data_IF_147291937433
#
_entry.id   IF_147291937433
#
_cell.length_a   1.000
_cell.length_b   1.000
_cell.length_c   1.000
_cell.angle_alpha   90.00
_cell.angle_beta   90.00
_cell.angle_gamma   90.00
#
_symmetry.space_group_name_H-M   'P 1'
#
loop_
_entity.id
_entity.type
_entity.pdbx_description
1 polymer ?
#
# COMPACT_ATOMS: atom_id res chain seq x y z
N UNK A 1 -29.04 -10.89 8.08
CA UNK A 1 -28.36 -10.97 6.83
C UNK A 1 -27.89 -9.27 6.38
N UNK A 2 -27.20 -8.73 7.48
CA UNK A 2 -26.98 -7.14 7.08
C UNK A 2 -26.85 -7.04 5.58
N UNK A 3 -27.24 -6.72 4.60
CA UNK A 3 -26.63 -5.81 3.12
C UNK A 3 -25.96 -4.79 3.40
N UNK A 4 -24.94 -4.97 3.69
CA UNK A 4 -23.82 -3.92 3.34
C UNK A 4 -23.93 -3.06 2.49
N UNK A 5 -24.71 -2.13 1.92
CA UNK A 5 -24.80 -1.61 0.78
C UNK A 5 -23.79 -1.18 0.42
N UNK A 6 -22.51 -1.32 0.11
CA UNK A 6 -20.61 -0.49 -0.53
C UNK A 6 -21.40 0.73 -1.34
N UNK A 7 -20.80 1.78 -0.63
CA UNK A 7 -21.41 2.87 -1.16
C UNK A 7 -20.17 2.63 -2.63
N UNK A 8 -19.87 2.22 -3.68
CA UNK A 8 -19.28 2.56 -4.32
C UNK A 8 -19.77 3.52 -5.56
N UNK A 9 -18.85 3.87 -6.25
CA UNK A 9 -19.26 4.91 -7.59
C UNK A 9 -18.96 4.38 -8.49
N UNK A 10 -20.18 3.47 -9.27
CA UNK A 10 -20.13 2.03 -9.95
C UNK A 10 -20.07 2.49 -11.27
N UNK A 11 -20.46 3.87 -11.87
CA UNK A 11 -20.72 4.33 -13.06
C UNK A 11 -19.47 5.53 -12.91
N UNK A 12 -18.66 5.78 -12.33
CA UNK A 12 -17.57 6.47 -12.51
C UNK A 12 -16.67 6.33 -13.47
N UNK A 13 -16.27 7.24 -14.36
CA UNK A 13 -15.12 6.76 -15.42
C UNK A 13 -14.33 6.08 -14.75
N UNK A 14 -13.48 6.43 -13.87
CA UNK A 14 -12.44 5.27 -13.20
C UNK A 14 -12.85 4.76 -13.13
N UNK A 15 -13.52 3.84 -12.47
CA UNK A 15 -14.43 2.53 -12.24
C UNK A 15 -14.75 1.72 -13.55
N UNK A 16 -15.74 2.32 -14.32
CA UNK A 16 -16.15 2.04 -15.65
C UNK A 16 -14.41 1.71 -16.38
N UNK A 17 -13.39 2.40 -16.84
CA UNK A 17 -12.23 2.07 -17.38
C UNK A 17 -11.68 0.76 -17.11
N UNK A 18 -11.18 1.15 -15.30
CA UNK A 18 -10.63 -0.44 -14.91
C UNK A 18 -11.49 -1.87 -15.38
N UNK A 19 -12.91 -1.49 -15.31
CA UNK A 19 -13.71 -2.84 -15.72
C UNK A 19 -13.23 -2.88 -17.95
N UNK A 20 -12.56 -2.35 -17.94
CA UNK A 20 -12.60 -2.15 -19.75
C UNK A 20 -13.75 -1.52 -20.56
N UNK A 21 -14.36 -1.04 -19.52
CA UNK A 21 -15.48 -0.38 -20.40
C UNK A 21 -15.92 0.62 -21.08
N UNK A 22 -16.20 1.17 -22.21
CA UNK A 22 -16.42 2.69 -22.62
C UNK A 22 -16.66 3.53 -21.77
N UNK A 23 -15.87 4.72 -22.28
CA UNK A 23 -15.40 5.94 -21.21
C UNK A 23 -15.23 6.97 -22.11
N UNK A 24 -15.83 8.25 -21.93
CA UNK A 24 -16.01 9.37 -23.04
C UNK A 24 -14.64 10.00 -22.80
N UNK A 25 -13.40 10.10 -21.94
CA UNK A 25 -12.17 10.15 -21.63
C UNK A 25 -11.40 9.01 -20.84
N UNK A 26 -9.77 9.21 -21.25
CA UNK A 26 -8.98 8.84 -19.97
C UNK A 26 -8.87 9.26 -18.81
N UNK A 27 -9.71 8.62 -17.24
CA UNK A 27 -9.81 8.91 -16.28
C UNK A 27 -8.38 9.46 -15.56
N UNK A 28 -8.20 10.12 -14.81
CA UNK A 28 -6.56 10.80 -14.87
C UNK A 28 -7.09 10.50 -13.04
N UNK A 29 -5.90 10.40 -12.96
CA UNK A 29 -5.06 10.38 -10.96
C UNK A 29 -3.95 10.73 -10.81
N UNK A 30 -3.47 10.19 -9.46
CA UNK A 30 -2.12 11.00 -9.04
C UNK A 30 -1.54 9.75 -8.00
N UNK A 31 -0.52 8.97 -7.80
CA UNK A 31 -0.29 7.94 -7.24
C UNK A 31 0.07 8.98 -5.71
N UNK A 32 0.95 10.24 -6.05
CA UNK A 32 1.19 11.52 -4.82
C UNK A 32 0.16 12.62 -5.05
N UNK A 33 -0.60 12.25 -4.78
CA UNK A 33 -2.44 13.31 -4.83
C UNK A 33 -1.90 14.57 -4.15
N UNK A 34 -1.77 14.40 -2.69
CA UNK A 34 -0.90 14.81 -1.44
C UNK A 34 0.38 14.69 -1.33
N UNK A 35 1.29 16.25 -1.41
CA UNK A 35 2.49 16.34 -1.32
C UNK A 35 3.18 17.30 -1.37
N UNK A 36 4.66 17.62 -0.63
CA UNK A 36 4.99 18.74 -0.09
C UNK A 36 4.93 19.79 -1.25
N UNK A 37 4.09 19.77 -2.36
CA UNK A 37 3.98 20.89 -3.51
C UNK A 37 3.00 21.35 -3.01
N UNK A 38 1.68 21.07 -1.76
CA UNK A 38 0.63 21.77 -1.61
C UNK A 38 0.83 22.46 0.07
N UNK A 39 0.19 23.82 0.06
CA UNK A 39 0.70 24.25 0.89
C UNK A 39 -0.59 24.04 2.15
N UNK A 40 -1.76 23.03 2.15
CA UNK A 40 -2.35 22.45 2.92
C UNK A 40 -1.66 21.31 3.31
N UNK A 41 -1.37 20.34 2.43
CA UNK A 41 -0.17 19.79 3.01
C UNK A 41 1.17 19.68 4.12
N UNK A 42 1.28 20.73 3.69
CA UNK A 42 2.77 21.48 4.74
C UNK A 42 2.28 21.91 5.95
N UNK A 43 0.86 22.45 5.88
CA UNK A 43 0.47 23.31 7.18
C UNK A 43 0.39 21.59 7.75
N UNK A 44 -0.51 20.59 7.58
CA UNK A 44 -0.42 19.26 8.43
C UNK A 44 0.47 18.83 8.98
N UNK A 45 1.77 18.48 7.91
CA UNK A 45 3.19 17.70 7.93
C UNK A 45 3.88 18.95 9.02
N UNK A 46 3.32 20.27 9.05
CA UNK A 46 4.28 21.37 10.37
C UNK A 46 3.63 20.50 11.70
N UNK A 47 3.00 20.23 11.86
CA UNK A 47 2.08 19.80 12.91
C UNK A 47 2.21 18.58 13.53
N UNK A 48 2.59 17.33 12.43
CA UNK A 48 2.33 15.73 12.44
C UNK A 48 3.16 15.09 11.53
N UNK A 49 4.16 14.23 11.96
CA UNK A 49 5.14 13.11 11.19
C UNK A 49 3.95 12.21 10.32
N UNK A 50 4.68 12.49 9.66
CA UNK A 50 3.87 11.04 8.27
C UNK A 50 3.22 10.00 9.03
N UNK A 51 3.83 9.12 9.79
CA UNK A 51 3.01 8.31 10.33
C UNK A 51 2.03 8.40 11.31
N UNK A 52 2.14 9.66 11.75
CA UNK A 52 0.96 10.22 12.98
C UNK A 52 -0.09 10.78 11.90
N UNK A 53 0.14 11.05 10.74
CA UNK A 53 -0.77 11.25 10.10
C UNK A 53 -1.86 10.13 9.41
N UNK A 54 -0.65 9.08 8.89
CA UNK A 54 -0.89 7.77 8.07
C UNK A 54 -2.51 6.89 9.78
N UNK A 55 -1.80 7.29 11.15
CA UNK A 55 -2.43 6.79 11.92
C UNK A 55 -3.43 6.94 12.48
N UNK A 56 -3.81 8.25 12.02
CA UNK A 56 -5.20 9.10 12.82
C UNK A 56 -5.77 9.06 11.38
N UNK A 57 -7.19 8.32 11.54
CA UNK A 57 -7.93 8.44 10.27
C UNK A 57 -8.42 9.62 9.85
N UNK A 58 -9.19 10.59 10.49
CA UNK A 58 -9.38 12.00 11.06
C UNK A 58 -8.74 12.80 9.66
N UNK A 59 -6.84 12.47 10.11
CA UNK A 59 -5.86 13.19 9.26
C UNK A 59 -5.62 13.07 8.33
N UNK A 60 -5.51 11.21 7.95
CA UNK A 60 -5.30 10.61 6.43
C UNK A 60 -6.72 11.22 5.99
N UNK A 61 -7.82 10.94 6.43
CA UNK A 61 -9.09 11.62 5.25
C UNK A 61 -8.79 12.72 4.76
N UNK A 62 -8.63 13.99 5.65
CA UNK A 62 -8.43 15.02 5.72
C UNK A 62 -7.54 15.28 4.16
N UNK A 63 -6.59 15.03 4.35
CA UNK A 63 -4.87 14.88 3.27
C UNK A 63 -5.44 14.58 2.37
N UNK A 64 -6.39 13.41 2.29
CA UNK A 64 -6.73 12.68 1.04
C UNK A 64 -8.01 13.45 0.18
N UNK A 65 -8.66 13.98 0.96
CA UNK A 65 -10.37 14.96 0.44
C UNK A 65 -9.36 16.19 0.04
N UNK A 66 -8.58 16.79 0.75
CA UNK A 66 -8.03 18.38 0.53
C UNK A 66 -7.41 18.05 -1.06
N UNK A 67 -6.38 16.93 -0.67
CA UNK A 67 -5.85 16.90 -2.15
C UNK A 67 -6.34 16.81 -3.46
N UNK A 68 -7.68 15.31 -3.40
CA UNK A 68 -8.29 15.25 -4.13
C UNK A 68 -9.40 16.27 -4.89
N UNK A 69 -10.38 17.08 -4.13
CA UNK A 69 -10.61 18.20 -4.41
C UNK A 69 -10.06 19.46 -4.85
N UNK A 70 -8.58 20.11 -4.95
CA UNK A 70 -7.89 20.90 -5.30
C UNK A 70 -7.79 20.46 -6.66
N UNK A 71 -6.67 19.15 -6.70
CA UNK A 71 -6.99 18.57 -8.04
C UNK A 71 -7.59 18.17 -9.17
N UNK A 72 -9.10 18.22 -8.58
CA UNK A 72 -9.91 17.68 -9.75
C UNK A 72 -10.36 16.26 -10.24
N UNK A 73 -9.56 15.35 -9.98
CA UNK A 73 -8.98 13.76 -10.41
C UNK A 73 -10.12 13.32 -10.40
N UNK A 74 -10.29 11.90 -11.07
CA UNK A 74 -11.18 11.34 -11.49
C UNK A 74 -11.15 10.08 -10.37
N UNK A 75 -10.62 10.06 -9.63
CA UNK A 75 -10.32 9.11 -8.43
C UNK A 75 -9.61 9.64 -6.89
N UNK A 76 -10.21 9.16 -5.96
CA UNK A 76 -9.16 9.74 -4.56
C UNK A 76 -8.85 8.29 -4.09
N UNK A 77 -7.03 8.49 -3.85
CA UNK A 77 -6.42 7.66 -3.46
C UNK A 77 -6.11 7.84 -1.92
N UNK A 78 -6.29 6.49 -1.08
CA UNK A 78 -6.04 6.72 0.71
C UNK A 78 -4.76 7.58 0.59
N UNK A 79 -4.69 8.36 1.18
CA UNK A 79 -3.33 8.67 2.41
C UNK A 79 -2.80 7.34 3.47
N UNK A 80 -1.79 7.27 2.90
CA UNK A 80 -1.28 6.12 3.89
C UNK A 80 -0.01 6.15 3.36
N UNK A 81 0.85 5.19 4.05
CA UNK A 81 1.96 4.47 4.09
C UNK A 81 2.21 3.25 3.30
N UNK A 82 3.35 2.73 2.34
CA UNK A 82 3.36 1.22 2.03
C UNK A 82 3.92 0.37 2.52
N UNK A 83 4.62 0.65 3.76
CA UNK A 83 5.04 -0.22 5.01
C UNK A 83 4.71 -0.76 6.11
N UNK A 84 3.53 0.18 6.25
CA UNK A 84 2.08 0.16 7.45
C UNK A 84 2.12 -1.53 7.66
N UNK A 85 2.17 -2.19 6.58
CA UNK A 85 1.87 -3.71 6.94
C UNK A 85 3.52 -4.38 7.58
N UNK A 86 4.25 -4.17 7.34
CA UNK A 86 5.76 -4.52 8.10
C UNK A 86 5.88 -4.30 9.61
N UNK A 87 4.95 -3.27 10.16
CA UNK A 87 5.35 -2.95 11.71
C UNK A 87 4.46 -3.57 11.95
N UNK A 88 2.87 -4.24 12.20
CA UNK A 88 1.84 -5.21 12.34
C UNK A 88 2.72 -6.57 12.53
N UNK A 89 3.84 -6.87 11.41
CA UNK A 89 4.38 -7.66 11.07
C UNK A 89 5.63 -8.09 11.94
N UNK A 90 5.96 -6.99 12.69
CA UNK A 90 7.06 -7.16 13.23
C UNK A 90 8.12 -6.13 13.36
N UNK A 91 7.89 -5.91 12.41
CA UNK A 91 9.26 -5.16 11.54
C UNK A 91 9.37 -3.50 11.59
N UNK A 92 8.97 -3.03 13.39
CA UNK A 92 8.93 -1.29 13.03
C UNK A 92 10.24 -0.91 12.00
N UNK A 93 9.54 0.36 11.40
CA UNK A 93 10.57 1.63 10.67
C UNK A 93 10.45 2.84 11.35
N UNK A 94 11.05 3.81 10.59
CA UNK A 94 11.78 5.23 11.06
C UNK A 94 11.51 5.75 9.66
N UNK A 95 10.98 6.75 9.37
CA UNK A 95 11.52 8.33 8.46
C UNK A 95 12.75 8.75 9.07
N UNK A 96 13.91 8.51 8.45
CA UNK A 96 14.63 9.84 8.19
C UNK A 96 15.11 10.89 7.06
N UNK A 97 15.10 11.85 7.81
CA UNK A 97 15.45 12.84 6.39
C UNK A 97 16.27 12.93 5.59
N UNK A 98 16.48 12.94 4.44
CA UNK A 98 17.49 12.70 3.20
C UNK A 98 17.47 11.41 3.36
N UNK A 99 17.00 10.15 3.67
CA UNK A 99 17.28 8.46 3.57
C UNK A 99 15.76 7.92 3.39
N UNK A 100 14.90 8.39 3.84
CA UNK A 100 13.94 7.38 3.42
C UNK A 100 13.49 6.52 4.54
N UNK A 101 12.79 5.60 4.51
CA UNK A 101 12.35 4.62 5.64
C UNK A 101 13.71 3.82 5.55
N UNK A 102 14.08 3.85 6.93
CA UNK A 102 15.04 3.08 7.70
C UNK A 102 13.83 1.50 8.63
N UNK A 103 14.62 0.62 8.42
CA UNK A 103 13.87 -0.49 9.14
C UNK A 103 15.44 -1.25 10.43
N UNK A 104 15.17 -1.11 11.15
CA UNK A 104 16.28 -1.10 12.39
C UNK A 104 16.94 -2.29 12.57
N UNK A 105 16.08 -3.41 12.01
CA UNK A 105 16.35 -4.82 11.94
C UNK A 105 16.03 -5.34 11.23
N UNK A 106 17.01 -5.48 9.52
CA UNK A 106 16.36 -6.06 8.76
C UNK A 106 16.57 -7.39 8.48
N UNK A 107 15.52 -8.46 8.21
CA UNK A 107 15.48 -9.74 7.28
C UNK A 107 16.60 -10.02 7.19
N UNK A 108 17.47 -11.12 7.62
CA UNK A 108 18.88 -11.82 6.90
C UNK A 108 18.81 -12.93 6.68
N UNK A 109 17.95 -13.62 7.63
CA UNK A 109 17.53 -15.47 7.29
C UNK A 109 16.37 -15.87 8.01
N UNK A 110 16.80 -16.93 7.63
CA UNK A 110 15.22 -17.99 7.78
C UNK A 110 14.15 -17.72 9.40
N UNK A 111 15.68 -17.33 10.59
CA UNK A 111 15.14 -17.50 11.76
C UNK A 111 14.53 -15.88 11.67
N UNK A 112 14.90 -14.66 11.12
CA UNK A 112 14.15 -12.92 10.94
C UNK A 112 12.71 -13.78 10.48
N UNK A 113 12.89 -14.58 9.21
CA UNK A 113 11.28 -14.62 8.71
C UNK A 113 10.70 -15.00 9.32
N UNK A 114 10.90 -16.06 10.04
CA UNK A 114 10.39 -17.25 11.27
C UNK A 114 9.92 -16.13 12.46
N UNK A 115 10.22 -15.36 13.23
CA UNK A 115 9.69 -13.99 13.98
C UNK A 115 8.56 -13.37 13.68
N UNK A 116 8.50 -13.53 11.74
CA UNK A 116 7.46 -12.28 11.46
C UNK A 116 6.26 -13.01 11.81
N UNK A 117 5.18 -11.92 12.13
CA UNK A 117 3.68 -12.15 12.80
C UNK A 117 2.85 -12.05 11.15
N UNK A 118 2.42 -12.62 11.35
CA UNK A 118 0.76 -13.11 10.36
C UNK A 118 -0.53 -12.03 10.18
N UNK A 119 -1.09 -12.52 11.95
CA UNK A 119 -2.60 -12.53 12.43
C UNK A 119 -2.68 -11.44 13.33
N UNK A 120 -1.79 -10.14 12.49
CA UNK A 120 -2.69 -8.96 13.12
C UNK A 120 -2.38 -7.67 12.12
N UNK A 121 -3.09 -8.00 10.78
CA UNK A 121 -3.38 -7.20 10.21
C UNK A 121 -4.84 -6.27 10.34
N UNK A 122 -5.45 -6.55 11.47
CA UNK A 122 -6.20 -6.14 11.71
C UNK A 122 -6.27 -4.45 12.93
N UNK A 123 -4.86 -4.46 12.95
CA UNK A 123 -4.36 -3.59 13.59
C UNK A 123 -4.11 -2.48 12.73
N UNK A 124 -4.28 -3.08 11.42
CA UNK A 124 -4.13 -1.78 10.41
C UNK A 124 -5.72 -1.11 10.12
N UNK A 125 -6.55 -1.48 10.98
CA UNK A 125 -8.10 -0.74 11.12
C UNK A 125 -8.11 0.59 10.63
N UNK A 126 -7.11 1.92 11.23
CA UNK A 126 -7.12 2.71 11.27
C UNK A 126 -7.17 3.46 9.69
N UNK A 127 -6.42 2.79 8.77
CA UNK A 127 -6.11 2.99 7.37
C UNK A 127 -7.91 2.68 6.96
N UNK A 128 -8.96 1.55 7.19
CA UNK A 128 -9.28 0.94 7.02
C UNK A 128 -11.13 2.22 7.42
N UNK A 129 -10.86 2.51 8.43
CA UNK A 129 -11.67 3.90 9.04
C UNK A 129 -11.24 5.42 8.26
N UNK A 130 -10.05 5.45 7.92
CA UNK A 130 -9.92 6.99 6.67
C UNK A 130 -10.56 6.76 5.38
N UNK A 131 -10.26 5.25 5.00
CA UNK A 131 -11.24 5.08 3.86
C UNK A 131 -12.53 5.44 4.06
N UNK A 132 -13.11 4.79 5.09
CA UNK A 132 -14.46 5.27 5.10
C UNK A 132 -14.72 6.67 5.27
N UNK A 133 -14.11 6.98 6.08
CA UNK A 133 -14.42 8.99 6.15
C UNK A 133 -14.65 9.57 4.77
N UNK A 134 -13.41 8.80 4.00
CA UNK A 134 -13.23 9.90 2.78
C UNK A 134 -14.61 9.37 1.31
N UNK A 135 -15.00 8.13 1.69
CA UNK A 135 -15.78 7.15 0.95
C UNK A 135 -17.20 7.84 1.61
N UNK A 136 -17.65 8.21 2.84
CA UNK A 136 -18.46 9.35 3.50
C UNK A 136 -18.64 10.53 2.87
N UNK A 137 -17.11 10.96 2.69
CA UNK A 137 -17.59 12.50 2.22
C UNK A 137 -17.92 12.63 0.34
N UNK A 138 -17.32 11.73 -0.03
CA UNK A 138 -17.29 11.73 -1.71
C UNK A 138 -18.32 11.17 -2.23
N UNK A 139 -18.92 10.36 -1.14
CA UNK A 139 -20.65 9.39 -1.61
C UNK A 139 -19.89 8.81 -3.30
N UNK A 140 -21.07 9.00 -3.93
CA UNK A 140 -20.52 8.54 -5.30
C UNK A 140 -20.16 9.72 -6.53
N UNK A 141 -19.55 10.60 -5.95
CA UNK A 141 -18.98 11.65 -6.91
C UNK A 141 -17.70 11.53 -7.25
N UNK A 142 -17.23 10.73 -6.43
CA UNK A 142 -15.31 10.57 -6.60
C UNK A 142 -15.17 8.72 -5.79
N UNK A 143 -14.41 8.23 -6.75
CA UNK A 143 -14.57 6.94 -6.54
C UNK A 143 -13.11 6.84 -5.61
N UNK A 144 -12.93 5.54 -4.89
CA UNK A 144 -11.85 5.60 -3.88
C UNK A 144 -10.60 4.68 -4.29
N UNK A 145 -9.60 4.74 -4.28
CA UNK A 145 -8.43 3.78 -4.28
C UNK A 145 -7.94 3.55 -3.12
N UNK A 146 -7.85 2.34 -2.75
CA UNK A 146 -7.14 1.28 -2.07
C UNK A 146 -5.78 1.06 -2.12
N UNK A 147 -4.78 0.95 -1.39
CA UNK A 147 -3.65 0.40 -2.32
C UNK A 147 -2.91 -0.28 -0.69
N UNK A 148 -2.23 -1.28 -1.61
CA UNK A 148 -0.90 -1.81 -0.77
C UNK A 148 0.26 -2.22 -1.78
N UNK A 149 1.41 -2.71 -1.44
CA UNK A 149 2.80 -2.89 -1.32
C UNK A 149 2.35 -4.44 -2.22
N UNK A 150 3.25 -4.21 -2.87
CA UNK A 150 3.14 -6.35 -3.73
C UNK A 150 4.63 -6.88 -2.85
N UNK A 151 4.87 -7.70 -2.44
CA UNK A 151 5.15 -8.56 -2.08
C UNK A 151 6.86 -8.14 -2.03
N UNK A 152 7.11 -8.55 -2.84
CA UNK A 152 8.56 -8.18 -3.75
C UNK A 152 9.32 -6.78 -3.02
N UNK A 153 8.62 -5.67 -3.59
CA UNK A 153 8.79 -4.35 -3.34
C UNK A 153 8.75 -4.47 -1.01
N UNK A 154 7.45 -5.05 -0.54
CA UNK A 154 7.83 -5.21 0.46
C UNK A 154 8.69 -5.67 1.08
N UNK A 155 8.77 -7.14 0.68
CA UNK A 155 10.53 -8.39 1.02
C UNK A 155 11.51 -7.05 0.94
N UNK A 156 11.66 -6.63 0.16
CA UNK A 156 12.76 -5.79 -0.49
C UNK A 156 13.19 -4.80 0.33
N UNK A 157 12.07 -4.13 0.73
CA UNK A 157 12.34 -3.22 2.16
C UNK A 157 13.16 -3.91 3.33
N UNK A 158 12.21 -5.04 3.52
CA UNK A 158 12.61 -5.61 4.61
C UNK A 158 13.75 -6.31 4.81
N UNK A 159 14.79 -6.20 3.64
CA UNK A 159 15.77 -7.41 3.46
C UNK A 159 16.81 -6.19 3.57
N UNK A 160 16.42 -5.28 2.38
CA UNK A 160 17.87 -4.22 2.32
C UNK A 160 17.96 -3.27 3.42
N UNK A 161 16.70 -3.12 4.45
CA UNK A 161 16.70 -2.06 5.75
C UNK A 161 16.35 -1.13 4.94
N UNK A 162 16.27 -0.88 3.63
CA UNK A 162 15.70 0.72 3.57
C UNK A 162 15.40 0.79 1.91
N UNK A 163 15.90 2.03 1.68
CA UNK A 163 16.15 2.13 -0.18
C UNK A 163 17.07 1.56 -0.84
N UNK A 164 17.42 0.78 -2.11
CA UNK A 164 18.47 0.12 -2.41
C UNK A 164 18.94 0.74 -4.16
N UNK A 165 19.88 0.55 -4.68
CA UNK A 165 19.93 0.38 -6.33
C UNK A 165 19.88 -0.68 -6.73
N UNK A 166 20.64 -1.96 -6.06
CA UNK A 166 21.03 -3.04 -6.58
C UNK A 166 20.00 -4.31 -5.75
N UNK A 167 19.57 -4.26 -4.79
CA UNK A 167 18.97 -4.99 -3.75
C UNK A 167 19.79 -6.37 -3.98
N UNK A 168 20.71 -6.21 -3.23
CA UNK A 168 21.70 -7.26 -3.35
C UNK A 168 21.87 -8.15 -2.23
N UNK A 169 21.28 -7.80 -1.37
CA UNK A 169 20.23 -8.74 -0.41
C UNK A 169 19.10 -9.68 -0.34
N UNK A 170 18.67 -9.28 -1.04
CA UNK A 170 17.34 -9.18 -1.60
C UNK A 170 17.45 -10.32 -2.75
N UNK A 171 18.57 -10.36 -3.73
CA UNK A 171 18.68 -11.21 -4.57
C UNK A 171 19.83 -12.50 -4.45
N UNK A 172 20.20 -12.36 -3.29
CA UNK A 172 20.92 -13.34 -2.06
C UNK A 172 20.13 -14.00 -1.67
N UNK A 173 18.92 -13.43 -0.97
CA UNK A 173 17.93 -15.03 -0.21
C UNK A 173 17.17 -15.13 -1.16
N UNK A 174 16.30 -14.57 -2.15
CA UNK A 174 16.24 -15.21 -3.07
C UNK A 174 16.60 -16.44 -4.22
N UNK A 175 18.00 -16.26 -4.17
CA UNK A 175 18.88 -17.15 -4.74
C UNK A 175 19.58 -18.62 -3.90
N UNK A 176 20.17 -18.25 -2.84
CA UNK A 176 20.72 -18.81 -2.03
C UNK A 176 19.65 -19.39 -0.56
N UNK A 177 18.61 -18.77 -0.38
CA UNK A 177 17.57 -19.09 0.74
C UNK A 177 16.07 -19.93 0.19
N UNK A 178 15.94 -20.49 -0.99
CA UNK A 178 14.42 -20.34 -1.47
C UNK A 178 13.61 -20.68 -0.66
N UNK A 179 13.81 -21.65 0.57
CA UNK A 179 12.92 -21.57 1.56
C UNK A 179 12.42 -20.68 2.08
N UNK A 180 13.10 -20.17 2.78
CA UNK A 180 13.28 -18.67 3.63
C UNK A 180 12.63 -17.85 2.73
N UNK A 181 12.66 -17.26 1.56
CA UNK A 181 12.27 -16.49 0.21
C UNK A 181 10.62 -16.34 0.31
N UNK A 182 10.71 -17.93 -0.04
CA UNK A 182 8.98 -18.66 -0.10
C UNK A 182 8.41 -18.72 1.04
N UNK A 183 8.61 -18.55 2.33
CA UNK A 183 8.22 -18.22 3.32
C UNK A 183 7.84 -17.06 3.56
N UNK A 184 8.85 -16.13 3.48
CA UNK A 184 8.77 -14.49 3.48
C UNK A 184 7.33 -14.00 2.47
N UNK A 185 7.61 -14.42 1.61
CA UNK A 185 6.69 -13.77 0.50
C UNK A 185 5.40 -14.75 0.49
N UNK A 186 5.14 -15.85 1.10
CA UNK A 186 3.77 -16.59 1.69
C UNK A 186 3.25 -15.62 2.70
N UNK A 187 3.74 -15.38 3.81
CA UNK A 187 3.63 -14.24 4.69
C UNK A 187 3.24 -12.73 4.48
N UNK A 188 3.94 -11.86 3.59
CA UNK A 188 3.44 -11.16 3.07
C UNK A 188 1.84 -11.08 2.21
N UNK A 189 2.25 -12.08 1.37
CA UNK A 189 0.45 -12.15 0.74
C UNK A 189 -0.35 -12.36 1.66
N UNK A 190 -0.22 -13.04 2.39
CA UNK A 190 -1.62 -13.70 3.59
C UNK A 190 -1.23 -12.14 4.43
N UNK A 191 -1.15 -11.07 5.22
CA UNK A 191 -1.02 -10.08 5.34
C UNK A 191 -1.63 -8.67 4.51
N UNK A 192 -1.26 -8.89 3.38
CA UNK A 192 -0.88 -7.43 2.59
C UNK A 192 -2.74 -8.20 1.90
N UNK A 193 -2.96 -9.43 1.52
CA UNK A 193 -4.27 -9.68 0.95
C UNK A 193 -5.53 -8.96 2.09
N UNK A 194 -5.26 -9.26 3.16
CA UNK A 194 -6.39 -8.90 4.42
C UNK A 194 -5.61 -7.54 4.93
N UNK A 195 -4.84 -6.80 4.47
CA UNK A 195 -5.11 -5.43 4.65
C UNK A 195 -5.73 -4.72 3.51
N UNK A 196 -5.62 -5.32 2.05
CA UNK A 196 -6.47 -5.21 1.12
C UNK A 196 -7.98 -5.11 0.95
N UNK A 197 -8.61 -6.40 1.34
CA UNK A 197 -9.48 -6.78 1.38
C UNK A 197 -10.50 -6.02 2.70
N UNK A 198 -9.60 -5.43 4.14
CA UNK A 198 -10.37 -4.41 4.84
C UNK A 198 -10.72 -3.02 4.22
N UNK A 199 -9.59 -2.31 2.98
CA UNK A 199 -9.85 -0.98 2.55
C UNK A 199 -11.30 -1.30 1.47
N UNK A 200 -10.64 -2.62 1.26
CA UNK A 200 -12.49 -2.77 0.03
C UNK A 200 -13.60 -3.30 1.25
N UNK A 201 -13.70 -3.32 2.29
CA UNK A 201 -14.81 -3.68 3.27
C UNK A 201 -14.89 -2.23 3.83
N UNK A 202 -14.28 -0.99 3.83
CA UNK A 202 -14.34 -0.13 4.14
C UNK A 202 -14.94 0.73 3.27
N UNK A 203 -14.84 0.10 2.22
CA UNK A 203 -15.96 1.22 0.60
C UNK A 203 -14.76 1.70 -0.63
N UNK A 204 -13.69 1.11 -0.72
CA UNK A 204 -12.42 0.99 -1.89
C UNK A 204 -13.36 0.85 -2.69
N UNK A 205 -13.34 1.23 -4.29
CA UNK A 205 -13.74 0.95 -5.20
C UNK A 205 -12.73 0.26 -5.70
N UNK A 206 -11.36 0.33 -5.51
CA UNK A 206 -10.43 -0.66 -6.45
C UNK A 206 -9.12 -0.21 -5.43
N UNK A 207 -8.26 -1.58 -5.88
CA UNK A 207 -7.18 -1.54 -5.12
C UNK A 207 -5.94 -1.50 -6.47
N UNK A 208 -5.09 -0.66 -5.82
CA UNK A 208 -3.99 -0.57 -6.31
C UNK A 208 -2.63 -1.26 -5.98
N UNK A 209 -2.41 -2.02 -6.15
CA UNK A 209 -0.95 -2.71 -5.94
C UNK A 209 -0.15 -2.11 -6.66
N UNK A 210 1.24 -1.80 -5.70
CA UNK A 210 2.14 -0.95 -5.55
C UNK A 210 3.25 -1.90 -5.81
N UNK A 211 4.31 -2.67 -7.35
CA UNK A 211 5.60 -2.97 -7.02
C UNK A 211 6.43 -2.56 -8.18
N UNK A 212 6.88 -1.00 -7.00
CA UNK A 212 7.60 0.03 -7.59
C UNK A 212 8.99 -0.55 -7.57
N UNK A 213 9.59 -2.21 -7.47
CA UNK A 213 11.07 -2.26 -7.00
C UNK A 213 11.41 -3.72 -7.82
N UNK A 214 9.85 -4.32 -8.30
CA UNK A 214 9.95 -5.22 -9.47
C UNK A 214 11.06 -5.35 -10.88
N UNK A 215 10.94 -4.29 -11.24
CA UNK A 215 11.57 -4.30 -12.58
C UNK A 215 13.48 -4.25 -12.68
N UNK A 216 13.93 -4.81 -11.12
CA UNK A 216 14.96 -4.80 -10.91
C UNK A 216 15.19 -6.33 -11.08
N UNK A 217 14.11 -7.57 -11.36
CA UNK A 217 14.15 -8.68 -11.82
C UNK A 217 14.23 -8.91 -13.48
N UNK A 218 15.20 -10.12 -13.79
CA UNK A 218 14.21 -10.91 -15.12
C UNK A 218 12.82 -11.25 -15.04
N UNK A 219 12.85 -11.40 -16.19
CA UNK A 219 11.63 -11.89 -16.70
C UNK A 219 11.43 -13.24 -16.37
N UNK A 220 12.80 -14.07 -16.44
CA UNK A 220 12.44 -15.55 -16.02
C UNK A 220 12.43 -15.68 -14.57
N UNK A 221 12.82 -14.35 -13.36
CA UNK A 221 12.83 -14.37 -12.01
C UNK A 221 11.76 -13.91 -11.69
N UNK A 222 10.99 -13.05 -12.20
CA UNK A 222 9.69 -12.59 -12.23
C UNK A 222 8.33 -13.77 -11.90
N UNK A 223 8.72 -14.83 -13.47
CA UNK A 223 7.84 -15.55 -13.45
C UNK A 223 7.94 -16.82 -12.80
N UNK A 224 9.26 -16.79 -12.10
CA UNK A 224 9.41 -17.69 -10.81
C UNK A 224 8.84 -17.32 -9.62
N UNK A 225 8.78 -16.47 -9.62
CA UNK A 225 8.40 -15.39 -8.32
C UNK A 225 6.62 -15.46 -7.98
N UNK A 226 6.00 -15.20 -9.37
CA UNK A 226 4.48 -14.94 -9.37
C UNK A 226 3.95 -16.64 -9.49
N UNK A 227 4.62 -17.54 -10.22
CA UNK A 227 4.14 -18.61 -10.67
C UNK A 227 5.26 -19.71 -10.11
N UNK A 228 4.89 -19.81 -8.54
CA UNK A 228 6.12 -21.32 -8.32
C UNK A 228 4.97 -22.68 -8.45
N UNK A 229 5.67 -23.00 -9.47
CA UNK A 229 5.23 -24.39 -10.02
C UNK A 229 4.88 -25.38 -8.80
N UNK A 230 3.48 -25.77 -8.57
CA UNK A 230 3.22 -26.93 -7.26
C UNK A 230 4.45 -27.65 -7.61
N UNK A 231 5.30 -28.07 -6.97
CA UNK A 231 6.57 -29.28 -6.51
C UNK A 231 5.80 -30.32 -6.51
#
# INVERSE_FOLDING_TARGET
MLHLKFMSAPHSRFVRACKAQPVDRTPVWFMRQAGRYMAEYRAVRKKHSLIEICKKPELAAEVTITAAEALGVDAAIIFADLLLPLEVMGLPFRFEAGEGPVIERPVRDKNDVARLRTDRAADLGYVAEAVRQVCKHFGDRLPMIGFCGAPFTLASYMIEGGGSRNYVQTKKMMYSEPGAWNELMSKLVAVTSEYAAEQVRAGADTIQIFDSWVGCLSVEDYRRLEDPEPG
#
